data_IF_459789980941
#
_entry.id   IF_459789980941
#
_cell.length_a   1.000
_cell.length_b   1.000
_cell.length_c   1.000
_cell.angle_alpha   90.00
_cell.angle_beta   90.00
_cell.angle_gamma   90.00
#
_symmetry.space_group_name_H-M   'P 1'
#
loop_
_entity.id
_entity.type
_entity.pdbx_description
1 polymer ?
#
# COMPACT_ATOMS: atom_id res chain seq x y z
N UNK A 1 5.31 -17.90 -7.46
CA UNK A 1 4.15 -18.33 -6.55
C UNK A 1 3.50 -16.65 -6.05
N UNK A 2 2.27 -17.20 -5.59
CA UNK A 2 1.52 -16.04 -5.72
C UNK A 2 1.51 -15.78 -4.17
N UNK A 3 1.46 -14.66 -3.64
CA UNK A 3 1.38 -13.64 -2.63
C UNK A 3 0.02 -13.67 -2.11
N UNK A 4 0.02 -13.41 -1.16
CA UNK A 4 -1.21 -13.60 -0.35
C UNK A 4 -1.89 -11.97 0.13
N UNK A 5 -2.38 -11.11 -0.26
CA UNK A 5 -2.92 -9.59 0.32
C UNK A 5 -3.86 -9.42 1.68
N UNK A 6 -3.13 -9.10 2.73
CA UNK A 6 -4.12 -8.43 3.49
C UNK A 6 -3.88 -7.07 3.99
N UNK A 7 -5.13 -6.25 4.23
CA UNK A 7 -5.17 -4.38 4.67
C UNK A 7 -5.34 -4.49 5.71
N UNK A 8 -4.99 -3.79 6.09
CA UNK A 8 -4.93 -2.74 7.31
C UNK A 8 -6.63 -2.06 7.24
N UNK A 9 -6.98 -2.34 8.54
CA UNK A 9 -8.33 -1.54 8.44
C UNK A 9 -8.69 -0.53 8.46
N UNK A 10 -7.61 0.40 8.40
CA UNK A 10 -7.48 1.82 7.70
C UNK A 10 -7.89 2.14 6.69
N UNK A 11 -7.81 1.03 5.69
CA UNK A 11 -7.49 1.38 4.24
C UNK A 11 -9.06 1.10 3.48
N UNK A 12 -10.04 0.10 4.40
CA UNK A 12 -10.99 -0.05 4.04
C UNK A 12 -12.04 1.40 4.71
N UNK A 13 -11.34 1.57 5.84
CA UNK A 13 -12.26 2.19 6.35
C UNK A 13 -12.49 3.93 6.51
N UNK A 14 -11.19 4.38 5.73
CA UNK A 14 -10.74 5.28 5.82
C UNK A 14 -9.97 6.15 4.57
N UNK A 15 -9.45 4.94 3.88
CA UNK A 15 -8.61 5.78 2.66
C UNK A 15 -9.72 5.18 0.89
N UNK A 16 -10.17 4.06 1.25
CA UNK A 16 -11.03 3.98 0.02
C UNK A 16 -12.42 4.77 -0.17
N UNK A 17 -12.76 5.08 0.90
CA UNK A 17 -13.76 5.79 0.62
C UNK A 17 -13.80 7.08 0.18
N UNK A 18 -12.92 7.50 0.51
CA UNK A 18 -11.79 9.00 -0.19
C UNK A 18 -12.02 8.80 -1.74
N UNK A 19 -11.55 7.46 -2.24
CA UNK A 19 -11.22 7.99 -3.34
C UNK A 19 -12.70 7.44 -4.30
N UNK A 20 -12.82 7.97 -5.60
CA UNK A 20 -13.58 7.69 -6.38
C UNK A 20 -13.59 6.14 -7.22
N UNK A 21 -14.75 5.71 -7.65
CA UNK A 21 -14.69 4.20 -8.15
C UNK A 21 -13.49 3.66 -9.53
N UNK A 22 -13.03 4.64 -10.00
CA UNK A 22 -12.21 4.24 -11.59
C UNK A 22 -10.86 4.65 -10.46
N UNK A 23 -10.34 5.65 -9.67
CA UNK A 23 -9.02 5.24 -8.89
C UNK A 23 -9.21 3.59 -7.94
N UNK A 24 -10.22 3.59 -7.36
CA UNK A 24 -10.50 2.33 -6.70
C UNK A 24 -10.35 1.61 -7.99
N UNK A 25 -10.53 0.90 -8.07
CA UNK A 25 -10.59 -0.26 -9.87
C UNK A 25 -9.41 -0.05 -10.48
N UNK A 26 -8.13 1.49 -10.55
CA UNK A 26 -7.01 1.24 -11.12
C UNK A 26 -6.29 0.50 -10.15
N UNK A 27 -6.41 1.67 -9.16
CA UNK A 27 -5.49 0.46 -7.84
C UNK A 27 -5.79 -0.74 -7.38
N UNK A 28 -6.64 -1.27 -7.67
CA UNK A 28 -6.89 -2.70 -7.34
C UNK A 28 -5.90 -3.43 -8.81
N UNK A 29 -5.95 -2.90 -9.73
CA UNK A 29 -5.68 -4.05 -10.73
C UNK A 29 -4.07 -3.72 -10.55
N UNK A 30 -3.61 -2.56 -10.06
CA UNK A 30 -1.99 -2.07 -10.19
C UNK A 30 -1.40 -3.17 -9.05
N UNK A 31 -2.46 -3.30 -7.61
CA UNK A 31 -2.21 -4.60 -6.86
C UNK A 31 -1.72 -5.53 -7.24
N UNK A 32 -2.99 -5.93 -8.14
CA UNK A 32 -3.30 -7.80 -8.71
C UNK A 32 -2.08 -7.68 -9.80
N UNK A 33 -1.78 -7.31 -10.33
CA UNK A 33 -0.92 -7.35 -11.53
C UNK A 33 0.83 -6.96 -11.43
N UNK A 34 0.74 -6.03 -10.15
CA UNK A 34 2.18 -5.57 -9.62
C UNK A 34 2.65 -6.06 -8.26
N UNK A 35 1.69 -6.05 -7.60
CA UNK A 35 2.45 -6.49 -6.38
C UNK A 35 1.91 -7.84 -5.72
N UNK A 36 1.14 -8.77 -6.39
CA UNK A 36 0.64 -10.28 -6.47
C UNK A 36 1.57 -10.93 -6.53
N UNK A 37 2.32 -10.24 -7.87
CA UNK A 37 3.59 -10.37 -8.70
C UNK A 37 5.06 -10.60 -8.26
N UNK A 38 5.15 -9.51 -8.41
CA UNK A 38 6.93 -9.00 -8.02
C UNK A 38 6.49 -7.80 -6.92
N UNK A 39 6.57 -7.95 -5.95
CA UNK A 39 6.20 -6.59 -4.88
C UNK A 39 7.22 -5.53 -4.82
N UNK A 40 8.99 -6.25 -4.65
CA UNK A 40 9.53 -6.03 -4.70
C UNK A 40 11.14 -5.18 -6.28
N UNK A 41 9.81 -5.51 -7.23
CA UNK A 41 10.27 -5.25 -8.00
C UNK A 41 9.90 -3.88 -8.75
N UNK A 42 8.34 -4.03 -8.29
CA UNK A 42 8.10 -2.67 -8.54
C UNK A 42 7.14 -1.49 -7.69
N UNK A 43 7.54 -2.02 -6.11
CA UNK A 43 7.75 -0.47 -5.21
C UNK A 43 8.83 -0.10 -4.91
N UNK A 44 8.91 1.13 -3.79
CA UNK A 44 10.46 1.09 -3.73
C UNK A 44 9.82 1.71 -2.28
N UNK A 45 11.09 1.35 -1.75
CA UNK A 45 11.49 1.46 0.06
C UNK A 45 11.12 3.22 0.28
N UNK A 46 10.22 3.14 1.58
CA UNK A 46 9.79 3.94 1.95
C UNK A 46 11.37 4.60 2.59
N UNK A 47 12.03 5.99 2.46
CA UNK A 47 12.98 6.81 3.07
C UNK A 47 12.81 6.92 4.42
N UNK A 48 11.86 7.78 4.33
CA UNK A 48 11.80 8.36 6.25
C UNK A 48 11.09 7.69 7.24
N UNK A 49 10.78 6.30 6.98
CA UNK A 49 10.61 5.27 7.83
C UNK A 49 11.07 3.87 8.41
N UNK A 50 10.52 3.27 9.27
CA UNK A 50 11.08 1.95 9.72
C UNK A 50 11.25 1.02 8.65
N UNK A 51 12.43 0.61 8.30
CA UNK A 51 12.77 -0.44 7.65
C UNK A 51 11.49 -1.57 7.42
N UNK A 52 11.47 -1.74 5.99
CA UNK A 52 10.53 -2.77 5.51
C UNK A 52 9.55 -2.37 4.84
N UNK A 53 8.99 -1.25 5.04
CA UNK A 53 7.81 0.07 4.14
C UNK A 53 8.63 0.01 2.86
N UNK A 54 7.19 -0.14 2.09
CA UNK A 54 7.46 -0.05 0.43
C UNK A 54 6.37 0.70 -0.09
N UNK A 55 6.40 1.28 -1.15
CA UNK A 55 5.35 2.42 -1.71
C UNK A 55 5.20 1.51 -3.28
N UNK A 56 3.76 1.72 -3.73
CA UNK A 56 3.84 1.67 -4.74
C UNK A 56 3.04 2.79 -5.78
N UNK A 57 3.56 3.07 -6.64
CA UNK A 57 2.98 4.02 -7.18
C UNK A 57 2.00 4.30 -8.19
N UNK A 58 0.83 4.75 -7.99
CA UNK A 58 -0.38 4.22 -9.19
C UNK A 58 -1.00 5.67 -9.34
N UNK A 59 -0.35 6.41 -10.26
CA UNK A 59 -1.19 7.69 -10.81
C UNK A 59 -0.65 8.67 -9.43
N UNK A 60 -1.66 9.60 -8.82
CA UNK A 60 -1.32 10.20 -7.98
C UNK A 60 -1.35 9.78 -6.62
N UNK A 61 -1.64 8.57 -6.45
CA UNK A 61 -1.64 7.75 -4.92
C UNK A 61 -0.61 7.10 -5.18
N UNK A 62 -0.45 6.56 -3.77
CA UNK A 62 0.90 5.75 -3.50
C UNK A 62 0.29 4.30 -2.36
N UNK A 63 0.56 3.30 -2.87
CA UNK A 63 -0.37 2.28 -1.75
C UNK A 63 1.17 1.82 -1.02
N UNK A 64 0.78 1.41 0.17
CA UNK A 64 1.62 1.94 0.91
C UNK A 64 1.42 -0.02 1.34
N UNK A 65 2.88 -0.54 1.67
CA UNK A 65 2.65 -2.07 2.05
C UNK A 65 3.79 -2.58 2.54
N UNK A 66 4.24 -3.63 2.79
CA UNK A 66 5.41 -4.59 3.69
C UNK A 66 4.84 -5.87 3.26
N UNK A 67 6.24 -6.52 3.08
CA UNK A 67 6.00 -7.63 2.71
C UNK A 67 7.08 -8.43 3.56
N UNK A 68 5.98 -9.73 4.39
CA UNK A 68 7.06 -10.85 4.92
C UNK A 68 6.44 -11.95 4.41
N UNK A 69 7.38 -12.77 3.96
CA UNK A 69 7.51 -14.27 3.39
C UNK A 69 6.63 -13.65 1.89
N UNK A 70 5.49 -14.73 2.32
CA UNK A 70 4.41 -14.16 1.11
C UNK A 70 3.43 -13.88 1.18
N UNK A 71 3.64 -13.09 2.20
CA UNK A 71 2.56 -12.34 2.67
C UNK A 71 2.57 -10.53 2.62
N UNK A 72 1.58 -9.78 1.78
CA UNK A 72 1.55 -8.33 1.56
C UNK A 72 0.83 -7.79 2.36
N UNK A 73 1.31 -6.94 3.14
CA UNK A 73 0.29 -6.27 3.81
C UNK A 73 0.18 -4.87 3.47
N UNK A 74 -1.24 -4.18 2.97
CA UNK A 74 -1.29 -3.14 2.23
C UNK A 74 -2.34 -2.60 3.99
N UNK A 75 -1.30 -1.38 4.15
CA UNK A 75 -0.97 0.09 5.17
C UNK A 75 -1.92 1.09 5.00
N UNK A 76 -2.09 1.37 3.54
CA UNK A 76 -2.34 2.16 3.25
C UNK A 76 -2.21 3.15 1.31
N UNK A 77 -3.60 3.64 0.77
CA UNK A 77 -3.47 4.12 -0.12
C UNK A 77 -3.78 5.52 -0.16
N UNK A 78 -2.62 6.23 -0.08
CA UNK A 78 -2.47 7.70 0.33
C UNK A 78 -2.55 8.78 -1.40
N UNK A 79 -3.11 10.02 -1.04
CA UNK A 79 -2.18 10.42 -2.53
C UNK A 79 -0.67 11.02 -1.92
N UNK A 80 -0.05 11.11 -3.01
CA UNK A 80 1.53 10.93 -2.97
C UNK A 80 2.31 12.05 -2.06
N UNK A 81 1.04 13.52 -1.67
CA UNK A 81 1.43 13.90 -0.47
C UNK A 81 1.35 13.73 1.06
N UNK A 82 0.72 12.71 0.99
CA UNK A 82 0.01 12.30 2.45
C UNK A 82 1.08 10.70 3.24
N UNK A 83 1.81 10.27 1.80
CA UNK A 83 2.32 9.20 2.20
C UNK A 83 3.08 8.99 3.81
N UNK A 84 3.91 9.84 3.89
CA UNK A 84 4.69 9.69 5.53
C UNK A 84 3.75 9.72 6.97
N UNK A 85 2.37 10.66 6.40
CA UNK A 85 1.86 10.40 7.39
C UNK A 85 1.14 8.99 7.89
N UNK A 86 1.55 8.22 7.13
CA UNK A 86 1.05 6.92 7.54
C UNK A 86 1.51 6.48 8.94
N UNK A 87 2.81 7.19 9.00
CA UNK A 87 3.61 6.53 10.09
C UNK A 87 3.26 7.30 11.36
N UNK A 88 3.25 8.64 10.69
CA UNK A 88 2.34 9.69 12.28
C UNK A 88 1.29 9.32 12.66
N UNK A 89 0.45 8.72 12.17
CA UNK A 89 -0.85 7.61 12.83
C UNK A 89 -1.11 6.83 13.03
N UNK A 90 0.47 6.39 13.06
CA UNK A 90 0.83 5.07 14.09
C UNK A 90 0.21 3.78 12.89
N UNK A 91 -0.09 4.20 11.76
CA UNK A 91 -0.40 2.56 10.99
C UNK A 91 0.80 1.84 10.79
N UNK A 92 1.15 0.70 11.78
CA UNK A 92 1.87 0.03 11.26
C UNK A 92 1.64 -1.97 11.16
N UNK A 93 2.95 -2.31 10.83
CA UNK A 93 2.40 -3.67 10.57
C UNK A 93 2.00 -4.36 11.87
N UNK A 94 2.31 -3.90 13.21
CA UNK A 94 1.65 -4.32 14.53
C UNK A 94 0.26 -3.95 14.57
N UNK A 95 -0.09 -2.83 13.85
CA UNK A 95 -1.60 -2.30 14.85
C UNK A 95 -2.85 -2.70 14.26
#
# INVERSE_FOLDING_TARGET
MAYTLKYHPSVKNEDLPKLDKANVARIRRAIETRLLVAPQDYGEPLRRTLKGYWKLRVGDYRVVFRVKGEEILILGILHRKEVYEIVEKGRTANS
#
